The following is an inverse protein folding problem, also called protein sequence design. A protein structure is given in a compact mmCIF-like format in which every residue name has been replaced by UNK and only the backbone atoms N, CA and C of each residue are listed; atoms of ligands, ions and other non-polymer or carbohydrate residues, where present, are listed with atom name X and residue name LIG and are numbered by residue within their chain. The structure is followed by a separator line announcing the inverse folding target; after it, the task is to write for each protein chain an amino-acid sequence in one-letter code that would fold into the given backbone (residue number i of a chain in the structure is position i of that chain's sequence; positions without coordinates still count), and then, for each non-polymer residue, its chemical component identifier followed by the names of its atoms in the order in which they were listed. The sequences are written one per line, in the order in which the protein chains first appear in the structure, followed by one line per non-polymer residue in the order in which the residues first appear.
data_IF_334954697695
#
_entry.id   IF_334954697695
#
_cell.length_a   1.000
_cell.length_b   1.000
_cell.length_c   1.000
_cell.angle_alpha   90.00
_cell.angle_beta   90.00
_cell.angle_gamma   90.00
#
_symmetry.space_group_name_H-M   'P 1'
#
loop_
_entity.id
_entity.type
_entity.pdbx_description
1 polymer ?
#
# COMPACT_ATOMS: atom_id res chain seq x y z
N UNK A 1 14.31 -29.71 1.15
CA UNK A 1 15.32 -30.37 1.03
C UNK A 1 16.02 -30.12 -0.03
N UNK A 2 15.34 -28.82 -0.80
CA UNK A 2 16.72 -27.76 -1.65
C UNK A 2 17.82 -27.47 -1.43
N UNK A 3 18.68 -28.40 -0.43
CA UNK A 3 19.73 -27.84 0.53
C UNK A 3 20.06 -26.03 0.97
N UNK A 4 18.76 -25.44 0.47
CA UNK A 4 18.75 -23.81 1.36
C UNK A 4 19.36 -23.83 2.80
N UNK A 5 20.09 -22.48 2.83
CA UNK A 5 19.65 -22.30 4.29
C UNK A 5 18.58 -21.23 4.80
N UNK A 6 17.97 -21.88 5.34
CA UNK A 6 16.83 -21.38 5.72
C UNK A 6 16.73 -20.83 7.37
N UNK A 7 15.92 -19.70 7.73
CA UNK A 7 16.33 -18.57 8.77
C UNK A 7 14.42 -18.00 9.17
N UNK A 8 14.50 -18.25 10.13
CA UNK A 8 12.66 -17.53 10.26
C UNK A 8 13.13 -16.30 11.25
N UNK A 9 12.55 -15.12 10.78
CA UNK A 9 12.98 -14.05 11.48
C UNK A 9 11.66 -13.57 11.98
N UNK A 10 11.47 -12.27 13.38
CA UNK A 10 10.30 -12.25 13.66
C UNK A 10 11.10 -10.68 13.62
N UNK A 11 9.58 -9.79 12.58
CA UNK A 11 9.81 -8.45 11.99
C UNK A 11 9.23 -7.85 13.27
N UNK A 12 9.30 -6.20 13.50
CA UNK A 12 8.36 -5.23 13.84
C UNK A 12 8.10 -5.93 15.56
N UNK A 13 7.40 -4.56 16.70
CA UNK A 13 6.59 -5.06 17.77
C UNK A 13 5.84 -6.16 17.58
N UNK A 14 4.92 -6.38 16.87
CA UNK A 14 4.17 -7.73 16.75
C UNK A 14 4.71 -9.19 16.53
N UNK A 15 6.07 -8.61 16.20
CA UNK A 15 6.52 -10.50 16.06
C UNK A 15 6.50 -11.00 14.50
N UNK A 16 6.02 -10.19 13.44
CA UNK A 16 5.80 -10.96 11.78
C UNK A 16 6.35 -12.05 11.31
N UNK A 17 6.42 -13.04 11.11
CA UNK A 17 7.55 -14.32 10.91
C UNK A 17 7.49 -13.44 9.18
N UNK A 18 8.73 -13.83 9.28
CA UNK A 18 9.36 -13.68 7.73
C UNK A 18 10.37 -15.13 7.59
N UNK A 19 10.17 -15.90 6.77
CA UNK A 19 10.97 -17.02 6.46
C UNK A 19 11.69 -16.56 5.35
N UNK A 20 12.64 -16.82 5.49
CA UNK A 20 13.61 -16.41 4.12
C UNK A 20 14.94 -17.65 3.67
N UNK A 21 15.15 -17.87 2.73
CA UNK A 21 16.06 -19.47 1.85
C UNK A 21 17.06 -19.08 1.17
N UNK A 22 18.14 -19.14 0.90
CA UNK A 22 19.17 -18.99 0.28
C UNK A 22 19.92 -19.89 -0.20
N UNK A 23 20.93 -19.75 -1.34
CA UNK A 23 21.68 -20.60 -1.78
C UNK A 23 22.92 -20.18 -0.79
N UNK A 24 24.05 -21.34 -1.06
CA UNK A 24 24.95 -20.88 -0.34
C UNK A 24 26.20 -20.73 -1.07
N UNK A 25 27.39 -19.56 -0.13
CA UNK A 25 28.28 -19.62 -0.59
C UNK A 25 28.26 -17.92 -1.41
N UNK A 26 27.06 -17.38 -1.66
CA UNK A 26 27.42 -15.70 -2.40
C UNK A 26 27.16 -14.70 -1.10
N UNK A 27 27.95 -13.70 -1.78
CA UNK A 27 27.86 -12.21 -1.10
C UNK A 27 26.47 -11.37 -2.33
N UNK A 28 26.43 -11.80 -3.10
CA UNK A 28 25.48 -11.41 -3.92
C UNK A 28 24.67 -12.40 -4.52
N UNK A 29 23.25 -12.19 -5.30
CA UNK A 29 22.53 -13.49 -5.59
C UNK A 29 21.93 -12.80 -7.26
N UNK A 30 21.87 -14.21 -8.02
CA UNK A 30 21.06 -13.23 -9.26
C UNK A 30 19.81 -13.04 -9.13
N UNK A 31 18.96 -13.72 -8.56
CA UNK A 31 17.30 -13.89 -8.42
C UNK A 31 16.81 -13.93 -6.49
N UNK A 32 16.04 -12.87 -6.79
CA UNK A 32 15.37 -12.91 -4.81
C UNK A 32 13.85 -12.88 -5.46
N UNK A 33 13.26 -14.51 -4.81
CA UNK A 33 11.80 -14.46 -5.39
C UNK A 33 11.00 -13.94 -4.32
N UNK A 34 10.18 -13.49 -3.92
CA UNK A 34 9.11 -12.63 -2.62
C UNK A 34 7.72 -13.01 -3.11
N UNK A 35 7.43 -13.48 -1.92
CA UNK A 35 5.91 -13.56 -1.66
C UNK A 35 5.41 -13.49 -0.36
N UNK A 36 4.05 -13.68 -0.10
CA UNK A 36 4.31 -13.39 1.27
C UNK A 36 2.81 -14.72 1.80
N UNK A 37 2.48 -14.88 3.10
CA UNK A 37 1.73 -15.96 3.38
C UNK A 37 0.53 -15.85 4.35
N UNK A 38 0.49 -14.22 4.53
CA UNK A 38 -1.20 -13.42 4.82
C UNK A 38 -1.87 -13.66 3.81
N UNK A 39 -3.42 -13.39 4.23
CA UNK A 39 -4.38 -13.12 3.44
C UNK A 39 -5.21 -12.11 4.25
N UNK A 40 -6.54 -11.42 3.16
CA UNK A 40 -7.24 -9.96 3.60
C UNK A 40 -8.19 -10.96 4.84
N UNK A 41 -8.18 -12.54 4.96
CA UNK A 41 -9.30 -12.85 5.25
C UNK A 41 -9.27 -12.86 6.70
N UNK A 42 -10.50 -12.99 7.70
CA UNK A 42 -10.22 -13.40 9.21
C UNK A 42 -10.04 -14.58 9.75
N UNK A 43 -9.39 -15.10 10.33
CA UNK A 43 -9.22 -15.99 11.32
C UNK A 43 -10.21 -16.85 11.34
N UNK A 44 -10.24 -18.11 11.39
CA UNK A 44 -11.38 -18.94 11.15
C UNK A 44 -11.98 -19.00 9.58
N UNK A 45 -12.05 -18.35 8.85
CA UNK A 45 -12.24 -18.63 7.38
C UNK A 45 -12.01 -20.03 6.52
N UNK A 46 -11.20 -20.45 7.09
CA UNK A 46 -10.64 -21.58 6.69
C UNK A 46 -11.54 -22.80 7.10
N UNK A 47 -12.42 -22.94 8.03
CA UNK A 47 -13.30 -23.69 8.94
C UNK A 47 -14.73 -23.16 7.85
N UNK A 48 -14.95 -21.82 7.48
CA UNK A 48 -16.25 -21.97 6.62
C UNK A 48 -16.28 -22.33 4.87
N UNK A 49 -14.82 -22.19 4.57
CA UNK A 49 -14.24 -21.77 3.38
C UNK A 49 -13.52 -23.13 2.73
N UNK A 50 -13.24 -24.18 3.55
CA UNK A 50 -12.02 -25.40 3.40
C UNK A 50 -11.40 -25.02 2.01
N UNK A 51 -10.40 -25.57 2.10
CA UNK A 51 -9.74 -25.65 0.78
C UNK A 51 -10.25 -26.83 -0.04
N UNK A 52 -10.97 -27.26 -1.83
CA UNK A 52 -11.56 -27.94 -2.34
C UNK A 52 -10.89 -27.55 -3.34
N UNK A 53 -10.84 -28.57 -4.63
CA UNK A 53 -10.59 -29.20 -5.57
C UNK A 53 -11.37 -29.47 -6.37
N UNK A 54 -12.02 -28.43 -7.69
CA UNK A 54 -13.22 -28.81 -8.43
C UNK A 54 -12.80 -29.08 -10.36
N UNK A 55 -12.37 -30.37 -10.57
CA UNK A 55 -11.52 -30.04 -12.13
C UNK A 55 -10.64 -29.70 -11.81
N UNK A 56 -10.15 -28.80 -12.82
CA UNK A 56 -8.51 -27.56 -12.88
C UNK A 56 -8.63 -26.73 -11.67
N UNK A 57 -9.91 -26.70 -11.27
CA UNK A 57 -10.33 -25.27 -10.38
C UNK A 57 -9.08 -25.52 -8.73
N UNK A 58 -9.25 -25.35 -7.83
CA UNK A 58 -8.85 -24.46 -6.55
C UNK A 58 -9.64 -23.28 -5.86
N UNK A 59 -10.48 -24.00 -4.40
CA UNK A 59 -11.00 -22.88 -3.77
C UNK A 59 -10.17 -22.96 -2.31
N UNK A 60 -10.06 -21.53 -1.85
CA UNK A 60 -10.25 -21.71 -0.72
C UNK A 60 -9.30 -20.22 0.12
N UNK A 61 -9.38 -19.66 1.16
CA UNK A 61 -8.69 -18.61 1.36
C UNK A 61 -7.44 -18.60 1.10
N UNK A 62 -6.73 -17.10 0.10
CA UNK A 62 -5.77 -16.90 0.13
C UNK A 62 -5.07 -17.75 -1.59
N UNK A 63 -5.74 -19.32 -2.02
CA UNK A 63 -5.66 -20.05 -3.07
C UNK A 63 -4.52 -19.18 -4.53
N UNK A 64 -5.34 -17.77 -4.69
CA UNK A 64 -4.71 -17.00 -5.85
C UNK A 64 -3.61 -15.59 -5.05
N UNK A 65 -4.12 -15.43 -3.78
CA UNK A 65 -3.42 -14.27 -3.41
C UNK A 65 -2.89 -15.02 -1.87
N UNK A 66 -2.05 -15.44 -1.42
CA UNK A 66 -0.87 -15.67 -3.31
C UNK A 66 -0.38 -17.48 -2.67
N UNK A 67 -1.49 -18.17 -2.06
CA UNK A 67 -0.04 -19.35 -1.19
C UNK A 67 0.13 -20.11 -3.00
N UNK A 68 -0.86 -20.08 -4.34
CA UNK A 68 -0.39 -20.72 -5.57
C UNK A 68 1.03 -19.98 -5.35
N UNK A 69 1.70 -18.31 -5.51
CA UNK A 69 2.64 -18.10 -5.83
C UNK A 69 3.66 -18.91 -4.71
N UNK A 70 3.57 -18.91 -3.83
CA UNK A 70 4.23 -19.28 -2.61
C UNK A 70 4.88 -20.60 -2.97
N UNK A 71 3.78 -21.83 -3.37
CA UNK A 71 4.39 -23.01 -3.70
C UNK A 71 4.61 -23.15 -4.84
N UNK A 72 4.79 -22.50 -5.68
CA UNK A 72 5.34 -21.88 -7.24
C UNK A 72 7.38 -21.61 -7.10
N UNK A 73 6.97 -20.91 -5.88
CA UNK A 73 8.33 -20.59 -5.40
C UNK A 73 9.44 -21.93 -5.45
N UNK A 74 8.59 -22.34 -3.79
CA UNK A 74 9.17 -23.92 -3.69
C UNK A 74 9.62 -24.66 -4.50
N UNK A 75 8.69 -25.22 -5.99
CA UNK A 75 8.94 -25.95 -6.76
C UNK A 75 9.86 -24.98 -7.85
N UNK A 76 9.73 -23.83 -7.54
CA UNK A 76 10.87 -23.55 -8.94
C UNK A 76 12.56 -23.49 -8.04
N UNK A 77 12.65 -23.57 -6.79
CA UNK A 77 13.48 -23.57 -6.04
C UNK A 77 14.19 -24.58 -6.03
N UNK A 78 13.42 -25.66 -5.75
CA UNK A 78 14.03 -27.28 -6.03
C UNK A 78 14.07 -27.37 -7.89
N UNK A 79 13.78 -27.24 -8.43
CA UNK A 79 14.18 -27.42 -10.23
C UNK A 79 15.07 -26.89 -10.13
N UNK A 80 15.23 -25.06 -9.64
CA UNK A 80 16.26 -24.48 -9.76
C UNK A 80 18.25 -25.02 -8.99
N UNK A 81 17.62 -25.40 -7.75
CA UNK A 81 19.03 -26.45 -7.63
C UNK A 81 19.22 -27.85 -8.08
N UNK A 82 18.57 -28.51 -9.15
CA UNK A 82 18.50 -29.71 -9.92
C UNK A 82 19.38 -29.11 -11.08
N UNK A 83 18.47 -28.55 -11.95
CA UNK A 83 19.09 -28.61 -13.13
C UNK A 83 20.13 -26.88 -13.10
N UNK A 84 20.17 -26.34 -12.83
CA UNK A 84 20.64 -24.90 -12.58
C UNK A 84 21.41 -24.60 -11.18
N UNK A 85 22.44 -25.13 -10.86
CA UNK A 85 23.29 -25.51 -9.39
C UNK A 85 24.09 -24.20 -8.98
N UNK A 86 24.64 -23.35 -10.62
CA UNK A 86 25.62 -22.32 -10.19
C UNK A 86 24.40 -21.37 -10.00
N UNK A 87 23.51 -21.15 -10.15
CA UNK A 87 22.64 -20.12 -10.17
C UNK A 87 22.12 -19.92 -8.25
N UNK A 88 22.19 -18.48 -8.30
CA UNK A 88 22.49 -17.94 -6.71
C UNK A 88 21.27 -17.36 -6.77
N UNK A 89 20.52 -17.93 -5.68
CA UNK A 89 18.84 -16.80 -5.60
C UNK A 89 18.91 -17.17 -3.53
N UNK A 90 17.82 -16.18 -3.51
CA UNK A 90 17.07 -16.04 -2.21
C UNK A 90 15.85 -16.07 -2.39
N UNK A 91 15.20 -15.90 -1.53
CA UNK A 91 13.73 -16.13 -1.04
C UNK A 91 13.19 -15.47 0.37
N UNK A 92 11.96 -14.44 0.12
CA UNK A 92 10.97 -14.49 1.39
C UNK A 92 10.27 -14.22 1.31
N UNK A 93 9.16 -14.83 2.09
CA UNK A 93 7.83 -15.28 2.27
C UNK A 93 7.16 -14.59 3.70
N UNK A 94 7.12 -13.09 3.32
CA UNK A 94 6.29 -12.74 4.40
C UNK A 94 4.83 -12.27 4.62
N UNK A 95 4.59 -12.16 5.88
CA UNK A 95 3.29 -12.00 6.40
C UNK A 95 2.58 -11.01 7.40
N UNK A 96 2.96 -9.62 6.58
CA UNK A 96 2.36 -8.90 6.35
C UNK A 96 2.08 -7.80 5.47
N UNK A 97 1.72 -8.30 4.18
CA UNK A 97 1.81 -7.90 2.89
C UNK A 97 0.40 -7.41 2.48
N UNK A 98 -0.48 -8.27 3.35
CA UNK A 98 -1.91 -7.72 3.21
C UNK A 98 -2.34 -6.16 3.87
N UNK A 99 -1.36 -5.65 4.52
CA UNK A 99 -1.21 -4.53 5.22
C UNK A 99 -0.06 -3.70 4.74
N UNK A 100 0.56 -3.63 4.16
CA UNK A 100 1.12 -2.87 3.12
C UNK A 100 2.74 -2.91 3.93
N UNK A 101 3.11 -4.57 4.07
CA UNK A 101 4.36 -4.88 4.60
C UNK A 101 5.46 -3.57 5.78
N UNK A 102 4.65 -3.05 6.73
CA UNK A 102 5.28 -2.42 7.33
C UNK A 102 6.37 -2.41 8.02
N UNK A 103 6.38 -3.94 8.81
CA UNK A 103 7.84 -4.42 9.19
C UNK A 103 8.64 -5.38 8.70
N UNK A 104 8.26 -6.04 7.69
CA UNK A 104 8.93 -6.59 6.65
C UNK A 104 9.91 -5.81 5.79
N UNK A 105 9.74 -4.62 5.30
CA UNK A 105 9.68 -4.38 4.35
C UNK A 105 11.00 -3.62 4.55
N UNK A 106 11.95 -3.34 5.82
CA UNK A 106 13.67 -2.99 6.19
C UNK A 106 14.13 -4.64 5.28
N UNK A 107 13.72 -5.42 5.78
CA UNK A 107 14.45 -6.94 5.34
C UNK A 107 14.14 -7.43 3.85
N UNK A 108 12.81 -7.12 3.66
CA UNK A 108 12.66 -7.00 2.14
C UNK A 108 13.97 -6.48 1.14
N UNK A 109 13.82 -5.66 1.63
CA UNK A 109 14.91 -4.13 0.93
C UNK A 109 16.84 -4.36 1.05
N UNK A 110 16.66 -5.18 2.23
CA UNK A 110 18.34 -5.72 2.39
C UNK A 110 17.81 -6.82 1.49
N UNK A 111 17.12 -7.50 1.04
CA UNK A 111 17.33 -9.08 0.83
C UNK A 111 17.61 -8.34 -0.87
N UNK A 112 16.50 -7.49 -1.42
CA UNK A 112 16.33 -6.90 -2.82
C UNK A 112 17.70 -6.35 -2.97
N UNK A 113 17.91 -5.70 -2.63
CA UNK A 113 19.73 -4.63 -2.43
C UNK A 113 20.54 -5.49 -3.27
N UNK A 114 20.73 -6.76 -2.01
CA UNK A 114 21.96 -7.76 -3.05
C UNK A 114 21.54 -8.51 -4.24
N UNK A 115 19.94 -8.32 -4.95
CA UNK A 115 19.81 -9.19 -6.06
C UNK A 115 20.12 -8.60 -7.39
N UNK A 116 20.22 -9.30 -8.10
CA UNK A 116 20.02 -8.76 -9.92
C UNK A 116 18.98 -8.38 -10.00
N UNK A 117 17.72 -9.12 -10.03
CA UNK A 117 16.78 -9.54 -10.17
C UNK A 117 15.36 -9.79 -9.28
N UNK A 118 14.38 -9.55 -9.31
CA UNK A 118 13.32 -9.15 -8.44
C UNK A 118 12.62 -10.07 -8.64
N UNK A 119 11.39 -11.22 -8.42
CA UNK A 119 10.65 -12.17 -8.81
C UNK A 119 9.52 -12.07 -7.67
N UNK A 120 7.72 -11.12 -7.63
CA UNK A 120 7.06 -11.52 -6.82
C UNK A 120 6.24 -12.09 -7.49
N UNK A 121 5.73 -12.93 -6.85
CA UNK A 121 5.08 -14.36 -7.13
C UNK A 121 3.72 -13.91 -7.02
N UNK A 122 3.10 -12.48 -7.37
CA UNK A 122 1.63 -12.45 -7.09
C UNK A 122 0.58 -13.23 -8.46
N UNK A 123 -0.58 -12.96 -7.90
CA UNK A 123 -1.91 -13.57 -8.84
C UNK A 123 -1.11 -12.80 -10.66
N UNK A 124 -1.86 -13.73 -11.17
CA UNK A 124 -1.11 -13.49 -12.84
C UNK A 124 -2.03 -12.14 -13.54
N UNK A 125 -2.59 -11.07 -14.18
CA UNK A 125 -3.52 -10.49 -14.78
C UNK A 125 -3.69 -11.57 -15.83
N UNK A 126 -5.07 -10.94 -16.61
CA UNK A 126 -5.62 -11.62 -17.68
C UNK A 126 -4.72 -12.14 -18.49
N UNK A 127 -5.53 -13.27 -19.03
CA UNK A 127 -4.07 -13.86 -20.30
C UNK A 127 -2.96 -14.17 -20.13
N UNK A 128 -2.44 -14.22 -18.68
CA UNK A 128 -1.15 -14.64 -18.11
C UNK A 128 -0.19 -13.54 -18.46
N UNK A 129 -0.67 -11.88 -18.39
CA UNK A 129 0.23 -10.85 -18.32
C UNK A 129 1.15 -10.92 -17.00
N UNK A 130 2.36 -10.82 -16.94
CA UNK A 130 3.24 -9.92 -15.85
C UNK A 130 2.85 -8.35 -15.87
N UNK A 131 3.08 -8.17 -14.66
CA UNK A 131 3.07 -6.73 -14.23
C UNK A 131 4.74 -6.16 -14.08
N UNK A 132 5.32 -5.70 -14.44
CA UNK A 132 6.74 -4.89 -14.60
C UNK A 132 6.70 -3.12 -14.43
N UNK A 133 5.56 -2.79 -13.89
CA UNK A 133 5.39 -1.76 -13.63
C UNK A 133 3.96 -1.52 -12.69
N UNK A 134 4.02 -0.36 -11.47
CA UNK A 134 3.11 0.02 -11.30
C UNK A 134 3.15 1.48 -10.60
N UNK A 135 1.62 1.81 -10.54
CA UNK A 135 1.81 3.20 -10.20
C UNK A 135 1.72 3.50 -8.22
N UNK A 136 2.93 4.42 -8.09
CA UNK A 136 3.05 4.74 -6.54
C UNK A 136 1.76 5.16 -5.81
N UNK A 137 1.76 4.43 -4.80
CA UNK A 137 0.27 5.09 -3.73
C UNK A 137 0.90 5.86 -2.72
N UNK A 138 -0.04 7.06 -2.48
CA UNK A 138 0.32 7.73 -1.07
C UNK A 138 -0.89 7.62 -0.70
N UNK A 139 -0.86 8.04 0.77
CA UNK A 139 -2.60 8.44 1.13
C UNK A 139 -2.34 9.46 2.31
N UNK A 140 -3.50 10.15 2.38
CA UNK A 140 -2.84 11.41 3.27
C UNK A 140 -4.40 11.33 4.14
N UNK A 141 -4.50 11.84 5.44
CA UNK A 141 -5.33 12.26 6.45
C UNK A 141 -4.76 13.57 6.11
N UNK A 142 -6.34 14.21 5.69
CA UNK A 142 -6.57 16.14 5.77
C UNK A 142 -6.89 16.62 6.86
N UNK A 143 -6.72 17.16 7.71
CA UNK A 143 -7.75 18.11 9.08
C UNK A 143 -7.61 19.33 8.55
N UNK A 144 -8.77 20.00 9.06
CA UNK A 144 -9.23 21.59 8.28
C UNK A 144 -9.98 21.99 9.53
N UNK A 145 -9.21 23.06 10.53
CA UNK A 145 -10.08 23.79 11.33
C UNK A 145 -10.19 25.47 10.94
N UNK A 146 -11.30 25.59 11.52
CA UNK A 146 -12.00 26.84 10.76
C UNK A 146 -12.37 27.42 12.53
N UNK A 147 -13.30 28.58 12.21
CA UNK A 147 -14.12 29.21 13.87
C UNK A 147 -15.36 29.07 13.72
N UNK A 148 -15.57 28.54 15.11
CA UNK A 148 -17.07 28.35 15.77
C UNK A 148 -17.62 29.46 15.78
N UNK A 149 -19.13 29.40 15.14
CA UNK A 149 -20.08 30.84 15.45
C UNK A 149 -21.42 30.69 15.15
N UNK A 150 -22.12 31.34 15.73
CA UNK A 150 -24.16 31.01 15.70
C UNK A 150 -24.12 31.65 14.18
N UNK A 151 -24.69 30.33 12.72
CA UNK A 151 -24.68 30.81 11.48
C UNK A 151 -25.67 31.77 11.75
N UNK A 152 -26.95 32.03 11.93
CA UNK A 152 -27.99 33.37 11.84
C UNK A 152 -27.75 33.96 12.79
N UNK A 153 -26.93 34.45 13.55
CA UNK A 153 -26.84 35.88 14.21
C UNK A 153 -25.16 36.10 14.47
N UNK A 154 -24.44 35.14 14.33
CA UNK A 154 -23.06 35.93 14.11
C UNK A 154 -22.37 35.26 12.88
N UNK A 155 -22.63 35.03 11.76
CA UNK A 155 -21.91 34.06 10.50
C UNK A 155 -20.70 34.77 10.01
N UNK A 156 -20.75 36.03 10.28
CA UNK A 156 -18.91 36.82 9.68
C UNK A 156 -18.11 36.95 10.74
N UNK A 157 -17.89 35.92 11.88
CA UNK A 157 -17.01 35.69 12.93
C UNK A 157 -17.31 34.26 12.98
N UNK A 158 -17.43 33.31 12.10
CA UNK A 158 -16.80 32.29 11.95
C UNK A 158 -16.32 31.93 10.71
N UNK A 159 -15.68 30.74 10.57
CA UNK A 159 -14.67 30.40 9.78
C UNK A 159 -14.89 28.57 9.13
N UNK A 160 -15.72 28.58 8.00
CA UNK A 160 -16.19 27.08 7.83
C UNK A 160 -14.95 26.10 7.62
N UNK A 161 -14.79 25.33 8.46
CA UNK A 161 -14.08 23.93 8.14
C UNK A 161 -14.42 23.34 6.89
N UNK A 162 -15.52 23.04 6.73
CA UNK A 162 -16.60 22.49 5.68
C UNK A 162 -15.93 22.98 4.19
N UNK A 163 -16.19 24.34 4.30
CA UNK A 163 -16.13 25.10 3.00
C UNK A 163 -14.85 25.32 2.87
N UNK A 164 -13.67 25.12 3.71
CA UNK A 164 -12.61 25.53 2.94
C UNK A 164 -12.16 23.83 2.35
N UNK A 165 -12.23 22.53 3.20
CA UNK A 165 -12.60 21.43 2.92
C UNK A 165 -12.79 20.78 1.48
N UNK A 166 -13.84 21.73 1.29
CA UNK A 166 -14.96 21.47 -0.07
C UNK A 166 -13.92 22.24 -1.40
N UNK A 167 -13.30 23.85 -1.04
CA UNK A 167 -12.53 24.35 -1.88
C UNK A 167 -11.38 23.08 -2.28
N UNK A 168 -10.29 22.95 -1.40
CA UNK A 168 -9.23 21.18 -1.30
C UNK A 168 -9.82 20.41 -2.32
N UNK A 169 -10.98 19.96 -1.88
CA UNK A 169 -11.26 18.63 -2.23
C UNK A 169 -11.77 18.95 -4.48
N UNK A 170 -12.33 20.34 -4.76
CA UNK A 170 -12.55 20.74 -5.67
C UNK A 170 -11.14 21.00 -6.54
N UNK A 171 -10.07 21.63 -5.60
CA UNK A 171 -8.53 21.84 -6.39
C UNK A 171 -8.26 20.82 -6.54
N UNK A 172 -7.91 19.14 -6.02
CA UNK A 172 -7.60 17.80 -6.14
C UNK A 172 -8.13 17.79 -7.21
N UNK A 173 -9.59 18.25 -7.62
CA UNK A 173 -10.39 17.40 -9.09
C UNK A 173 -9.40 18.23 -10.40
N UNK A 174 -9.36 19.29 -10.26
CA UNK A 174 -8.35 19.99 -11.29
C UNK A 174 -6.47 19.60 -11.62
N UNK A 175 -6.40 18.97 -10.20
CA UNK A 175 -4.74 18.38 -10.24
C UNK A 175 -4.48 17.08 -10.58
N UNK A 176 -5.57 16.17 -10.94
CA UNK A 176 -5.46 14.97 -11.63
C UNK A 176 -5.29 15.03 -12.75
N UNK A 177 -4.21 14.18 -13.42
CA UNK A 177 -3.83 14.39 -14.69
C UNK A 177 -4.15 12.17 -15.23
N UNK A 178 -5.35 12.13 -16.14
CA UNK A 178 -5.11 10.79 -15.80
C UNK A 178 -4.40 10.40 -17.16
N UNK A 179 -3.93 11.12 -18.32
CA UNK A 179 -2.93 11.01 -19.28
C UNK A 179 -1.39 10.57 -18.91
N UNK A 180 -1.30 11.73 -17.81
CA UNK A 180 0.09 11.23 -16.86
C UNK A 180 0.24 10.29 -15.90
N UNK A 181 -0.94 9.40 -15.83
CA UNK A 181 -0.98 8.69 -14.76
C UNK A 181 -2.10 8.67 -13.45
N UNK A 182 -1.65 10.05 -13.32
CA UNK A 182 -1.92 10.47 -11.63
C UNK A 182 -3.59 10.71 -11.35
N UNK A 183 -3.89 9.76 -10.29
CA UNK A 183 -5.39 9.69 -10.60
C UNK A 183 -5.51 9.91 -8.31
N UNK A 184 -6.49 11.17 -8.26
CA UNK A 184 -6.60 11.44 -6.75
C UNK A 184 -8.05 11.46 -6.07
N UNK A 185 -8.17 10.59 -5.52
CA UNK A 185 -9.44 10.12 -4.37
C UNK A 185 -9.51 10.56 -3.29
N UNK A 186 -10.65 11.81 -2.66
CA UNK A 186 -10.83 12.20 -1.67
C UNK A 186 -11.93 11.08 -1.51
N UNK A 187 -11.77 9.66 -0.36
CA UNK A 187 -12.72 8.64 -0.54
C UNK A 187 -13.52 9.10 0.96
N UNK A 188 -13.27 9.62 1.86
CA UNK A 188 -13.74 9.94 2.66
C UNK A 188 -13.99 11.85 3.02
N UNK A 189 -15.11 11.92 3.73
CA UNK A 189 -15.36 13.23 4.34
C UNK A 189 -15.60 13.41 4.94
N UNK A 190 -16.05 13.94 6.49
CA UNK A 190 -16.59 14.35 7.21
C UNK A 190 -16.54 15.60 8.12
N UNK A 191 -17.26 16.15 8.74
CA UNK A 191 -17.58 17.97 9.56
C UNK A 191 -18.44 18.23 9.79
N UNK A 192 -18.43 19.53 10.67
CA UNK A 192 -19.73 19.59 11.74
C UNK A 192 -19.72 18.95 12.47
N UNK A 193 -21.37 19.75 13.46
CA UNK A 193 -21.72 19.19 14.17
C UNK A 193 -23.30 19.15 14.38
N UNK A 194 -23.43 20.79 14.34
CA UNK A 194 -25.10 20.86 14.53
C UNK A 194 -25.27 21.74 13.30
N UNK A 195 -26.71 22.22 12.54
CA UNK A 195 -26.92 23.17 11.26
C UNK A 195 -26.86 24.13 11.88
N UNK A 196 -26.65 24.97 13.07
CA UNK A 196 -26.84 26.34 13.28
C UNK A 196 -25.61 26.79 13.52
N UNK A 197 -24.62 26.04 14.00
CA UNK A 197 -23.16 26.23 13.81
C UNK A 197 -22.27 26.13 12.50
N UNK A 198 -21.42 27.48 12.13
CA UNK A 198 -20.27 27.45 11.50
C UNK A 198 -19.23 26.00 12.03
N UNK A 199 -18.99 24.80 10.86
CA UNK A 199 -18.04 24.17 11.27
C UNK A 199 -16.62 24.95 11.59
N UNK A 200 -16.38 24.35 12.89
CA UNK A 200 -14.83 24.37 13.09
C UNK A 200 -14.50 23.28 13.07
N UNK A 201 -14.30 22.35 12.10
CA UNK A 201 -13.86 21.08 12.20
C UNK A 201 -14.18 20.35 11.08
N UNK A 202 -13.27 20.08 10.00
CA UNK A 202 -13.68 19.04 9.36
C UNK A 202 -12.30 18.21 8.56
N UNK A 203 -12.52 16.88 8.21
CA UNK A 203 -11.56 16.13 7.54
C UNK A 203 -11.94 15.08 6.56
N UNK A 204 -10.51 15.06 6.03
CA UNK A 204 -10.91 14.25 4.63
C UNK A 204 -10.06 13.00 4.77
N UNK A 205 -9.94 11.95 3.93
CA UNK A 205 -8.89 11.00 3.48
C UNK A 205 -9.05 10.75 2.14
N UNK A 206 -7.46 11.09 1.79
CA UNK A 206 -7.31 11.01 0.28
C UNK A 206 -6.37 10.01 -0.17
N UNK A 207 -6.88 9.01 -0.93
CA UNK A 207 -5.65 8.46 -2.21
C UNK A 207 -5.18 8.84 -3.19
N UNK A 208 -3.57 8.90 -3.78
CA UNK A 208 -2.77 9.65 -4.69
C UNK A 208 -2.23 8.76 -5.09
N UNK A 209 -2.23 7.96 -6.64
CA UNK A 209 -2.32 7.52 -7.75
C UNK A 209 -1.25 7.79 -8.53
N UNK A 210 0.40 7.74 -8.83
CA UNK A 210 1.13 8.19 -9.84
C UNK A 210 2.02 7.38 -10.58
N UNK A 211 2.45 7.33 -11.70
CA UNK A 211 3.53 6.87 -12.53
C UNK A 211 5.07 7.18 -12.20
N UNK A 212 5.08 8.26 -11.73
CA UNK A 212 6.58 8.98 -11.46
C UNK A 212 6.71 9.89 -10.44
N UNK A 213 7.88 10.13 -9.57
CA UNK A 213 7.95 10.92 -8.51
C UNK A 213 7.91 12.26 -9.24
N UNK A 214 7.82 12.81 -10.20
CA UNK A 214 7.76 14.12 -10.63
C UNK A 214 6.77 14.29 -10.36
N UNK A 215 5.39 13.64 -10.68
CA UNK A 215 4.13 13.98 -10.54
C UNK A 215 3.65 13.88 -9.04
N UNK A 216 4.64 12.66 -8.13
CA UNK A 216 4.46 12.89 -6.86
C UNK A 216 4.63 14.49 -6.18
N UNK A 217 5.67 14.76 -6.55
CA UNK A 217 5.83 15.96 -6.00
C UNK A 217 5.81 17.40 -6.79
N UNK A 218 5.04 16.95 -7.49
CA UNK A 218 4.03 18.13 -7.90
C UNK A 218 2.53 18.43 -7.03
N UNK A 219 1.82 17.19 -6.78
CA UNK A 219 0.68 17.10 -5.70
C UNK A 219 1.63 17.78 -4.31
N UNK A 220 2.33 17.26 -3.91
CA UNK A 220 2.76 17.31 -2.50
C UNK A 220 3.23 19.27 -2.88
N UNK A 221 4.10 19.54 -3.93
CA UNK A 221 3.95 21.03 -3.62
C UNK A 221 2.74 21.79 -4.11
N UNK A 222 1.11 21.15 -4.07
CA UNK A 222 0.13 21.74 -4.41
C UNK A 222 -0.29 21.92 -2.92
N UNK A 223 -0.30 20.55 -1.93
CA UNK A 223 -0.42 20.35 -0.34
C UNK A 223 0.32 21.42 0.18
N UNK A 224 1.51 21.46 -0.03
CA UNK A 224 2.40 22.59 1.16
C UNK A 224 1.61 24.07 0.83
N UNK A 225 1.23 24.17 -1.01
CA UNK A 225 0.78 25.44 -0.92
C UNK A 225 -0.60 25.70 -0.10
N UNK A 226 -1.78 24.71 -0.75
CA UNK A 226 -3.12 24.57 0.95
C UNK A 226 -2.48 24.68 2.22
N UNK A 227 -2.14 24.16 2.68
CA UNK A 227 -0.97 24.44 4.39
C UNK A 227 -0.69 25.57 4.43
N UNK A 228 0.18 26.79 3.73
CA UNK A 228 0.58 27.79 3.90
C UNK A 228 -0.49 28.63 3.30
N UNK A 229 -1.54 28.79 2.47
CA UNK A 229 -2.19 29.91 1.82
C UNK A 229 -4.00 29.42 1.69
N UNK A 230 -4.37 28.67 3.23
CA UNK A 230 -5.86 27.99 2.75
C UNK A 230 -6.69 29.48 1.54
N UNK A 231 -7.59 28.88 1.56
CA UNK A 231 -8.63 29.62 0.13
C UNK A 231 -9.66 30.43 1.67
N UNK A 232 -9.81 30.01 2.92
CA UNK A 232 -10.43 31.20 3.60
C UNK A 232 -9.70 31.63 4.78
N UNK A 233 -9.48 33.00 4.97
CA UNK A 233 -8.97 33.70 5.76
C UNK A 233 -9.15 33.07 7.09
N UNK A 234 -8.22 32.56 8.00
CA UNK A 234 -8.59 32.18 9.68
C UNK A 234 -8.80 30.92 9.55
N UNK A 235 -8.86 30.22 8.47
CA UNK A 235 -8.52 28.71 8.39
C UNK A 235 -6.96 27.76 8.39
N UNK A 236 -6.89 26.83 9.17
CA UNK A 236 -5.77 26.27 9.13
C UNK A 236 -6.03 24.76 8.52
N UNK A 237 -4.74 24.20 8.10
CA UNK A 237 -5.17 23.34 6.97
C UNK A 237 -4.33 22.15 7.56
N UNK A 238 -3.92 20.82 7.51
CA UNK A 238 -3.05 19.99 7.93
C UNK A 238 -3.07 18.65 6.74
N UNK A 239 -2.36 18.41 6.19
CA UNK A 239 -1.89 16.62 5.79
C UNK A 239 -0.84 16.03 6.29
N UNK A 240 -1.64 14.59 6.72
CA UNK A 240 -0.99 13.75 6.92
C UNK A 240 -0.15 12.82 6.25
N UNK A 241 0.56 12.71 5.90
CA UNK A 241 0.70 11.51 4.72
C UNK A 241 0.67 10.00 5.63
N UNK A 242 0.47 8.86 5.07
CA UNK A 242 0.03 7.07 5.92
C UNK A 242 0.25 6.27 5.80
#
# INVERSE_FOLDING_TARGET
KAGLKTTLHRVGTLGHPVVTARTQGSASYDCFFSGHIDTVFPSGTVSERPFRREGNFVYGPGTVDMKAGALLILYLAEYLREEHPTLSFTIALNSDEEIGSPDSTPLLREFAANCRHIFVFEGQRKQGQFVNERKGIAKFDIEVLGVASHAGTAPQQGVSAILELSEIVVDFSKLQNLERGTSINVGLMEGGSVLNVIPAHASAKMELRYTSHREYERILRAISKMETKPHLSGASVTFHES
#
